data_IF_849785847905
#
_entry.id   IF_849785847905
#
_cell.length_a   1.000
_cell.length_b   1.000
_cell.length_c   1.000
_cell.angle_alpha   90.00
_cell.angle_beta   90.00
_cell.angle_gamma   90.00
#
_symmetry.space_group_name_H-M   'P 1'
#
loop_
_entity.id
_entity.type
_entity.pdbx_description
1 polymer ?
#
# COMPACT_ATOMS: atom_id res chain seq x y z
N UNK A 1 9.82 -15.31 -30.35
CA UNK A 1 8.31 -14.86 -30.46
C UNK A 1 8.49 -13.19 -30.93
N UNK A 2 7.07 -12.86 -30.90
CA UNK A 2 7.27 -11.36 -31.27
C UNK A 2 7.66 -11.06 -30.46
N UNK A 3 8.54 -9.58 -31.13
CA UNK A 3 8.87 -8.75 -29.68
C UNK A 3 7.70 -7.51 -29.76
N UNK A 4 7.61 -6.91 -28.51
CA UNK A 4 6.80 -6.13 -28.19
C UNK A 4 6.91 -5.63 -27.08
N UNK A 5 6.68 -4.31 -26.51
CA UNK A 5 6.71 -3.42 -25.48
C UNK A 5 5.75 -3.48 -24.63
N UNK A 6 5.77 -3.95 -23.38
CA UNK A 6 4.36 -3.99 -22.32
C UNK A 6 5.12 -2.89 -21.23
N UNK A 7 4.21 -1.59 -20.91
CA UNK A 7 4.01 -0.66 -19.73
C UNK A 7 3.21 -1.38 -19.11
N UNK A 8 3.67 -1.43 -17.74
CA UNK A 8 2.83 -1.87 -16.28
C UNK A 8 2.86 -0.83 -15.00
N UNK A 9 1.89 -0.19 -14.71
CA UNK A 9 1.37 0.71 -13.81
C UNK A 9 1.11 0.24 -12.30
N UNK A 10 2.56 0.22 -11.35
CA UNK A 10 2.30 -0.07 -10.18
C UNK A 10 2.77 -1.55 -9.91
N UNK A 11 4.25 -0.92 -8.44
CA UNK A 11 5.46 -1.82 -8.66
C UNK A 11 5.00 -2.70 -7.60
N UNK A 12 4.31 -3.19 -7.10
CA UNK A 12 3.97 -4.04 -5.82
C UNK A 12 2.87 -5.44 -6.24
N UNK A 13 1.76 -5.77 -5.43
CA UNK A 13 1.36 -7.10 -5.97
C UNK A 13 1.02 -7.57 -7.39
N UNK A 14 0.29 -7.21 -8.24
CA UNK A 14 -0.36 -7.60 -9.15
C UNK A 14 1.14 -7.53 -10.42
N UNK A 15 1.63 -6.04 -10.08
CA UNK A 15 2.35 -5.37 -11.67
C UNK A 15 3.82 -6.33 -11.46
N UNK A 16 4.37 -6.40 -10.50
CA UNK A 16 6.01 -7.10 -10.70
C UNK A 16 5.15 -8.40 -10.80
N UNK A 17 4.63 -9.78 -10.25
CA UNK A 17 3.75 -10.88 -10.84
C UNK A 17 3.87 -10.83 -12.23
N UNK A 18 3.02 -9.82 -12.76
CA UNK A 18 2.86 -9.67 -14.25
C UNK A 18 3.76 -9.31 -15.21
N UNK A 19 5.11 -8.34 -15.04
CA UNK A 19 6.06 -8.27 -15.41
C UNK A 19 6.88 -9.98 -15.39
N UNK A 20 6.84 -9.98 -14.39
CA UNK A 20 8.30 -11.41 -14.14
C UNK A 20 7.19 -12.60 -14.65
N UNK A 21 6.12 -12.47 -15.38
CA UNK A 21 5.61 -13.68 -15.93
C UNK A 21 5.46 -13.42 -17.42
N UNK A 22 5.31 -12.13 -17.43
CA UNK A 22 5.50 -11.85 -19.17
C UNK A 22 7.25 -11.94 -19.79
N UNK A 23 8.06 -11.68 -18.87
CA UNK A 23 9.30 -12.17 -19.29
C UNK A 23 9.74 -13.38 -20.02
N UNK A 24 9.02 -14.03 -18.42
CA UNK A 24 9.13 -15.92 -18.41
C UNK A 24 8.49 -16.40 -19.72
N UNK A 25 7.63 -15.71 -20.29
CA UNK A 25 6.58 -16.45 -21.50
C UNK A 25 7.42 -15.66 -22.34
N UNK A 26 7.79 -14.88 -22.95
CA UNK A 26 8.41 -14.65 -24.15
C UNK A 26 9.50 -13.12 -23.58
N UNK A 27 11.02 -13.86 -23.67
CA UNK A 27 12.15 -13.12 -23.94
C UNK A 27 12.45 -11.90 -24.73
N UNK A 28 11.43 -12.06 -25.16
CA UNK A 28 11.98 -11.07 -26.49
C UNK A 28 11.15 -9.72 -26.02
N UNK A 29 9.81 -9.71 -24.85
CA UNK A 29 9.21 -8.91 -24.61
C UNK A 29 10.46 -7.68 -23.76
N UNK A 30 10.45 -6.26 -24.37
CA UNK A 30 10.51 -4.88 -23.41
C UNK A 30 9.33 -4.79 -22.19
N UNK A 31 9.96 -5.36 -21.21
CA UNK A 31 8.98 -4.59 -19.72
C UNK A 31 9.51 -3.83 -19.20
N UNK A 32 8.39 -2.87 -18.62
CA UNK A 32 8.47 -0.99 -17.49
C UNK A 32 7.47 -1.22 -16.92
N UNK A 33 8.19 -1.09 -15.91
CA UNK A 33 7.67 -1.03 -14.41
C UNK A 33 7.15 0.53 -14.16
N UNK A 34 6.42 1.28 -13.78
CA UNK A 34 6.33 2.68 -14.02
C UNK A 34 5.55 2.07 -11.87
N UNK A 35 6.03 3.03 -11.27
CA UNK A 35 5.39 3.33 -9.88
C UNK A 35 5.80 4.78 -9.05
N UNK A 36 4.78 5.38 -8.60
CA UNK A 36 5.15 6.55 -7.80
C UNK A 36 5.90 6.14 -6.18
N UNK A 37 5.65 4.82 -5.94
CA UNK A 37 6.18 4.46 -4.56
C UNK A 37 8.12 4.37 -4.76
N UNK A 38 8.68 4.76 -3.94
CA UNK A 38 10.06 4.47 -3.85
C UNK A 38 10.72 3.11 -3.59
N UNK A 39 9.76 1.90 -2.91
CA UNK A 39 9.64 0.48 -3.38
C UNK A 39 8.99 -0.52 -3.73
N UNK A 40 9.53 -1.26 -4.16
CA UNK A 40 8.41 -1.86 -5.07
C UNK A 40 8.55 -4.04 -4.12
N UNK A 41 7.85 -4.32 -4.90
CA UNK A 41 7.24 -6.42 -4.25
C UNK A 41 7.40 -6.44 -2.88
N UNK A 42 7.19 -5.14 -2.10
CA UNK A 42 7.32 -5.20 -0.58
C UNK A 42 5.92 -5.84 0.00
N UNK A 43 5.92 -6.72 1.11
CA UNK A 43 5.32 -7.58 1.85
C UNK A 43 4.43 -6.84 2.46
N UNK A 44 3.08 -5.95 1.87
CA UNK A 44 2.10 -5.03 2.45
C UNK A 44 1.05 -5.71 3.58
N UNK A 45 0.96 -7.19 3.70
CA UNK A 45 0.40 -7.20 4.39
C UNK A 45 1.35 -7.52 6.15
N UNK A 46 2.09 -7.24 6.24
CA UNK A 46 3.52 -7.11 7.03
C UNK A 46 3.26 -5.56 7.62
N UNK A 47 2.92 -5.05 7.04
CA UNK A 47 2.55 -3.41 7.58
C UNK A 47 2.18 -3.47 9.07
N UNK A 48 0.71 -4.10 9.48
CA UNK A 48 0.13 -4.09 10.70
C UNK A 48 1.81 -4.70 12.12
N UNK A 49 1.80 -5.47 11.55
CA UNK A 49 2.95 -6.47 12.70
C UNK A 49 4.26 -5.64 12.64
N UNK A 50 4.78 -4.86 11.31
CA UNK A 50 5.84 -4.06 11.43
C UNK A 50 5.47 -2.58 12.20
N UNK A 51 4.29 -2.49 12.50
CA UNK A 51 3.76 -1.23 13.35
C UNK A 51 4.08 -1.61 15.15
N UNK A 52 3.12 -3.08 15.06
CA UNK A 52 3.21 -3.71 16.17
C UNK A 52 4.95 -4.24 17.00
N UNK A 53 5.82 -4.09 16.33
CA UNK A 53 6.88 -4.47 16.69
C UNK A 53 7.18 -6.05 16.90
N UNK A 54 6.15 -6.78 16.13
CA UNK A 54 5.89 -8.09 15.51
C UNK A 54 7.47 -8.65 14.57
N UNK A 55 7.12 -7.45 13.14
CA UNK A 55 8.42 -7.45 12.73
C UNK A 55 9.26 -5.77 12.82
N UNK A 56 10.34 -6.11 12.97
CA UNK A 56 11.29 -5.30 13.48
C UNK A 56 12.26 -4.40 12.78
N UNK A 57 12.65 -4.91 11.86
CA UNK A 57 13.34 -4.16 10.93
C UNK A 57 12.84 -3.60 9.29
N UNK A 58 13.00 -2.44 9.10
CA UNK A 58 12.35 -1.99 7.62
C UNK A 58 12.78 -3.47 6.32
N UNK A 59 13.94 -3.76 6.46
CA UNK A 59 14.27 -4.64 5.05
C UNK A 59 13.70 -6.24 5.61
N UNK A 60 12.99 -6.54 6.45
CA UNK A 60 12.12 -7.42 6.45
C UNK A 60 10.79 -7.72 5.81
N UNK A 61 10.24 -6.80 5.67
CA UNK A 61 9.17 -6.62 4.41
C UNK A 61 9.47 -6.21 2.83
N UNK A 62 10.52 -5.83 2.63
CA UNK A 62 11.79 -5.60 0.98
C UNK A 62 11.90 -6.98 0.78
N UNK A 63 11.00 -7.81 0.08
CA UNK A 63 11.72 -8.62 -0.93
C UNK A 63 12.19 -8.56 -2.16
N UNK A 64 12.43 -7.19 -2.47
CA UNK A 64 13.35 -7.39 -3.78
C UNK A 64 13.59 -5.96 -4.67
N UNK A 65 14.63 -5.42 -4.64
CA UNK A 65 14.59 -3.58 -5.03
C UNK A 65 14.55 -3.65 -6.54
N UNK A 66 14.43 -2.38 -6.81
CA UNK A 66 14.13 -2.09 -8.68
C UNK A 66 15.39 -2.93 -9.56
N UNK A 67 16.71 -2.70 -9.17
CA UNK A 67 18.15 -3.12 -9.69
C UNK A 67 17.22 -4.42 -9.86
N UNK A 68 16.96 -5.12 -8.57
CA UNK A 68 17.19 -6.90 -9.09
C UNK A 68 15.99 -7.39 -9.74
N UNK A 69 14.85 -6.40 -10.25
CA UNK A 69 13.90 -6.76 -11.38
C UNK A 69 14.88 -6.98 -12.48
N UNK A 70 16.01 -5.75 -12.83
CA UNK A 70 16.48 -5.81 -14.31
C UNK A 70 17.81 -6.85 -14.85
N UNK A 71 18.32 -6.84 -13.16
CA UNK A 71 19.55 -8.83 -13.19
C UNK A 71 18.98 -9.70 -13.27
N UNK A 72 17.70 -10.06 -12.55
CA UNK A 72 17.20 -11.43 -12.48
C UNK A 72 16.06 -11.17 -13.86
N UNK A 73 15.38 -10.40 -14.48
CA UNK A 73 14.51 -10.94 -15.42
C UNK A 73 14.61 -9.65 -16.58
N UNK A 74 15.28 -8.89 -16.57
CA UNK A 74 15.46 -7.86 -17.74
C UNK A 74 14.49 -6.77 -17.76
N UNK A 75 13.86 -6.37 -16.80
CA UNK A 75 12.68 -5.86 -16.46
C UNK A 75 13.09 -4.42 -16.24
N UNK A 76 12.30 -3.18 -16.65
CA UNK A 76 12.83 -2.00 -16.18
C UNK A 76 11.81 -1.72 -15.26
N UNK A 77 12.25 -1.66 -13.80
CA UNK A 77 11.25 -0.81 -12.50
C UNK A 77 11.76 0.48 -12.66
N UNK A 78 11.31 1.16 -13.04
CA UNK A 78 10.92 3.18 -12.88
C UNK A 78 10.14 3.72 -11.05
N UNK A 79 11.14 3.75 -10.47
CA UNK A 79 10.17 4.09 -9.14
C UNK A 79 10.13 5.81 -8.76
N UNK A 80 9.20 5.91 -7.98
CA UNK A 80 9.36 7.89 -7.94
C UNK A 80 8.72 8.18 -9.09
N UNK A 81 8.08 7.89 -10.50
CA UNK A 81 7.42 8.57 -11.12
C UNK A 81 5.88 7.73 -11.53
N UNK A 82 5.09 8.63 -11.41
CA UNK A 82 3.74 8.82 -11.46
C UNK A 82 2.99 8.93 -12.66
N UNK A 83 1.94 7.58 -13.16
CA UNK A 83 1.47 7.89 -14.75
C UNK A 83 0.31 8.64 -14.03
N UNK A 84 0.25 9.92 -14.85
CA UNK A 84 -0.90 10.32 -14.97
C UNK A 84 -1.88 10.81 -15.74
N UNK A 85 -1.98 10.24 -17.53
CA UNK A 85 -2.35 10.23 -18.24
C UNK A 85 -2.37 9.17 -19.41
N UNK A 86 -3.48 8.36 -19.34
CA UNK A 86 -3.24 7.11 -20.73
C UNK A 86 -4.11 7.90 -21.88
N UNK A 87 -3.42 7.42 -23.66
CA UNK A 87 -4.04 7.82 -24.29
C UNK A 87 -4.34 6.57 -25.04
N UNK A 88 -5.37 5.71 -25.21
CA UNK A 88 -5.39 4.69 -25.89
C UNK A 88 -4.84 4.45 -27.25
N UNK A 89 -5.27 5.82 -27.93
CA UNK A 89 -5.45 5.27 -29.41
C UNK A 89 -4.14 5.91 -29.91
N UNK A 90 -3.04 6.87 -28.87
CA UNK A 90 -1.62 6.86 -29.71
C UNK A 90 -0.74 6.11 -29.11
N UNK A 91 -1.21 4.64 -28.22
CA UNK A 91 -0.49 3.74 -27.37
C UNK A 91 0.52 4.33 -26.33
N UNK A 92 0.23 5.59 -25.33
CA UNK A 92 0.95 6.38 -24.55
C UNK A 92 0.56 6.41 -23.31
N UNK A 93 1.68 6.01 -22.55
CA UNK A 93 1.09 6.80 -20.66
C UNK A 93 2.00 7.91 -20.59
N UNK A 94 1.53 9.10 -20.40
CA UNK A 94 2.17 10.28 -19.71
C UNK A 94 2.29 10.01 -18.18
N UNK A 95 3.91 9.83 -17.83
CA UNK A 95 4.26 9.67 -16.42
C UNK A 95 5.08 10.84 -15.94
N UNK A 96 4.68 11.65 -14.75
CA UNK A 96 5.77 12.48 -14.21
C UNK A 96 6.64 11.73 -13.47
N UNK A 97 8.29 12.42 -13.06
CA UNK A 97 8.79 11.98 -12.33
C UNK A 97 8.42 13.27 -10.88
N UNK A 98 8.92 12.30 -9.81
CA UNK A 98 8.53 12.96 -8.79
C UNK A 98 9.37 14.07 -8.09
N UNK A 99 10.91 13.40 -8.54
CA UNK A 99 12.01 14.25 -8.31
C UNK A 99 12.17 15.47 -8.59
N UNK A 100 12.60 15.85 -9.93
CA UNK A 100 11.98 16.55 -10.71
C UNK A 100 11.25 17.49 -11.01
N UNK A 101 9.91 17.33 -11.22
CA UNK A 101 8.71 17.23 -12.02
C UNK A 101 9.07 16.77 -13.47
N UNK A 102 9.90 16.21 -14.45
CA UNK A 102 9.90 16.43 -15.65
C UNK A 102 8.71 15.20 -16.11
N UNK A 103 8.14 15.80 -17.44
CA UNK A 103 7.60 14.61 -17.59
C UNK A 103 8.27 13.61 -18.89
N UNK A 104 7.45 12.68 -19.04
CA UNK A 104 8.19 11.62 -20.15
C UNK A 104 7.10 10.95 -20.47
N UNK A 105 6.93 10.16 -21.52
CA UNK A 105 6.50 9.46 -22.22
C UNK A 105 6.33 7.87 -22.89
N UNK A 106 5.87 7.20 -22.65
CA UNK A 106 6.25 5.59 -22.88
C UNK A 106 4.87 5.32 -23.73
N UNK A 107 5.72 4.90 -24.45
CA UNK A 107 4.92 4.09 -25.84
C UNK A 107 4.11 2.50 -24.98
N UNK A 108 3.52 1.74 -25.59
CA UNK A 108 3.19 0.67 -25.49
C UNK A 108 2.91 -0.21 -26.28
N UNK A 109 2.33 -1.53 -26.46
CA UNK A 109 1.98 -2.30 -27.42
C UNK A 109 1.11 -2.87 -26.35
N UNK A 110 1.06 -3.21 -25.02
CA UNK A 110 0.36 -4.03 -24.35
C UNK A 110 0.42 -2.50 -22.96
N UNK A 111 -0.83 -2.83 -22.14
CA UNK A 111 -1.03 -1.76 -21.15
C UNK A 111 -1.47 -2.56 -19.95
N UNK A 112 -0.83 -2.61 -18.39
CA UNK A 112 -1.26 -3.44 -17.42
C UNK A 112 -1.34 -2.44 -16.29
N UNK A 113 -3.00 -2.63 -16.03
CA UNK A 113 -3.32 -1.49 -14.54
C UNK A 113 -2.95 -2.21 -12.93
N UNK A 114 -2.18 -1.65 -12.64
CA UNK A 114 -1.98 -2.27 -11.29
C UNK A 114 -1.68 -1.73 -10.19
N UNK A 115 -2.69 -0.53 -10.33
CA UNK A 115 -2.82 0.96 -9.61
C UNK A 115 -3.11 -0.06 -7.64
N UNK A 116 -3.72 -0.91 -7.61
CA UNK A 116 -4.43 -1.17 -6.40
C UNK A 116 -5.46 -0.04 -5.48
N UNK A 117 -5.77 0.06 -4.92
CA UNK A 117 -6.49 0.67 -3.88
C UNK A 117 -5.99 1.79 -2.84
N UNK A 118 -6.49 2.61 -3.18
CA UNK A 118 -6.04 3.93 -2.00
C UNK A 118 -7.33 4.12 -0.79
N UNK A 119 -6.84 4.10 0.59
CA UNK A 119 -7.76 4.28 1.46
C UNK A 119 -9.09 4.99 1.56
N UNK A 120 -10.54 4.75 1.75
CA UNK A 120 -11.59 5.60 1.88
C UNK A 120 -11.34 6.82 3.42
N UNK A 121 -11.43 8.07 2.66
CA UNK A 121 -11.36 8.60 3.93
C UNK A 121 -12.82 9.35 4.45
N UNK A 122 -13.57 9.40 5.22
CA UNK A 122 -14.85 9.62 5.91
C UNK A 122 -15.05 11.51 5.69
N UNK A 123 -15.75 12.22 5.06
CA UNK A 123 -15.95 13.38 4.94
C UNK A 123 -15.79 14.08 6.32
N UNK A 124 -15.24 14.18 7.28
CA UNK A 124 -15.46 15.15 8.93
C UNK A 124 -14.82 15.59 9.14
N UNK A 125 -15.03 16.83 9.82
CA UNK A 125 -14.31 17.79 10.11
C UNK A 125 -13.01 17.32 10.92
N UNK A 126 -11.89 18.23 10.50
CA UNK A 126 -10.51 17.71 11.41
C UNK A 126 -9.78 16.34 10.68
N UNK A 127 -10.36 15.83 9.47
CA UNK A 127 -9.35 14.34 8.84
C UNK A 127 -8.02 14.86 8.37
N UNK A 128 -7.58 16.44 8.12
CA UNK A 128 -6.28 16.22 8.10
C UNK A 128 -5.02 17.08 9.00
N UNK A 129 -5.91 16.38 10.41
CA UNK A 129 -4.64 16.74 11.63
C UNK A 129 -3.66 15.75 11.39
N UNK A 130 -2.95 15.91 12.04
CA UNK A 130 -1.24 15.61 11.59
C UNK A 130 -1.35 14.24 12.49
N UNK A 131 -2.13 13.74 13.03
CA UNK A 131 -2.37 12.66 13.71
C UNK A 131 -2.58 11.49 13.32
N UNK A 132 -3.89 11.92 12.54
CA UNK A 132 -4.62 11.22 11.71
C UNK A 132 -3.86 10.29 10.41
N UNK A 133 -3.62 9.00 9.90
CA UNK A 133 -2.73 8.36 9.51
C UNK A 133 -3.40 7.55 8.81
N UNK A 134 -3.45 6.87 7.91
CA UNK A 134 -3.49 5.40 6.92
C UNK A 134 -2.80 4.49 7.07
N UNK A 135 -2.73 3.12 6.66
CA UNK A 135 -1.81 1.69 6.39
C UNK A 135 -2.31 1.44 5.22
N UNK A 136 -1.53 1.89 4.28
CA UNK A 136 -1.36 1.20 3.34
C UNK A 136 -0.17 0.87 2.46
N UNK A 137 1.26 1.49 2.93
CA UNK A 137 2.24 1.53 2.08
C UNK A 137 3.64 1.12 3.07
N UNK A 138 4.75 1.04 2.31
CA UNK A 138 5.87 1.25 3.45
C UNK A 138 5.70 2.58 3.99
N UNK A 139 6.14 3.64 3.49
CA UNK A 139 5.64 5.46 3.95
C UNK A 139 5.35 5.28 5.06
N UNK A 140 3.90 5.08 5.07
CA UNK A 140 3.16 5.24 6.02
C UNK A 140 3.35 4.20 7.24
N UNK A 141 3.49 2.96 6.66
CA UNK A 141 3.88 2.23 8.05
C UNK A 141 4.99 2.77 8.89
N UNK A 142 6.36 3.47 8.05
CA UNK A 142 7.22 3.85 9.35
C UNK A 142 6.71 5.18 9.68
N UNK A 143 6.13 6.20 9.00
CA UNK A 143 5.56 7.22 9.92
C UNK A 143 4.85 6.94 11.11
N UNK A 144 4.29 6.26 10.83
CA UNK A 144 3.04 5.82 11.81
C UNK A 144 4.24 5.06 13.06
N UNK A 145 4.81 4.14 12.71
CA UNK A 145 6.06 3.49 13.75
C UNK A 145 6.81 4.91 14.36
N UNK A 146 7.35 5.86 13.87
CA UNK A 146 7.98 7.12 14.19
C UNK A 146 7.23 7.84 15.17
N UNK A 147 5.66 8.06 14.35
CA UNK A 147 4.78 8.79 15.29
C UNK A 147 4.63 8.07 16.57
N UNK A 148 4.11 6.99 16.98
CA UNK A 148 4.22 6.46 18.14
C UNK A 148 5.32 6.75 19.03
N UNK A 149 6.61 6.43 18.29
CA UNK A 149 7.98 6.08 19.49
C UNK A 149 7.76 7.78 19.59
N UNK A 150 8.35 8.93 18.94
CA UNK A 150 8.29 10.46 19.53
C UNK A 150 7.52 10.56 20.18
N UNK A 151 6.66 10.92 19.70
CA UNK A 151 4.83 10.95 20.53
C UNK A 151 4.53 10.58 21.60
N UNK A 152 5.21 9.36 22.10
CA UNK A 152 4.98 8.41 23.28
C UNK A 152 3.47 8.01 23.21
N UNK A 153 2.55 7.80 22.17
CA UNK A 153 1.25 7.79 22.40
C UNK A 153 0.81 6.10 23.02
N UNK A 154 0.34 6.63 23.94
CA UNK A 154 -0.86 5.52 25.24
C UNK A 154 -1.85 5.22 24.61
N UNK A 155 -2.68 6.03 23.62
CA UNK A 155 -3.79 5.52 23.61
C UNK A 155 -4.03 6.07 22.09
N UNK A 156 -4.72 4.68 21.19
CA UNK A 156 -4.77 5.00 19.83
C UNK A 156 -6.23 4.67 19.34
N UNK A 157 -7.30 5.37 18.50
CA UNK A 157 -8.47 4.86 17.83
C UNK A 157 -8.29 4.47 16.59
N UNK A 158 -8.79 3.25 16.48
CA UNK A 158 -8.56 2.70 15.10
C UNK A 158 -9.90 2.87 14.54
N UNK A 159 -10.52 3.60 12.92
CA UNK A 159 -11.70 3.72 12.24
C UNK A 159 -11.39 2.87 11.13
N UNK A 160 -12.47 1.71 11.72
CA UNK A 160 -13.06 0.39 10.83
C UNK A 160 -12.29 -0.81 11.71
N UNK A 161 -13.60 -1.61 11.54
CA UNK A 161 -13.44 -2.47 12.24
C UNK A 161 -13.17 -4.08 11.30
N UNK A 162 -12.85 -3.36 10.41
CA UNK A 162 -12.53 -4.75 8.95
C UNK A 162 -11.01 -5.49 9.12
N UNK A 163 -10.55 -6.08 8.58
CA UNK A 163 -9.41 -7.26 8.66
C UNK A 163 -7.94 -6.49 9.16
N UNK A 164 -8.01 -5.18 7.70
CA UNK A 164 -6.91 -4.29 8.64
C UNK A 164 -6.68 -3.31 9.72
N UNK A 165 -8.21 -3.12 10.03
CA UNK A 165 -8.41 -2.33 11.16
C UNK A 165 -7.95 -3.10 12.61
N UNK A 166 -8.63 -4.41 12.36
CA UNK A 166 -8.22 -5.60 13.42
C UNK A 166 -6.67 -5.81 13.28
N UNK A 167 -6.30 -5.83 12.26
CA UNK A 167 -4.70 -6.45 12.10
C UNK A 167 -4.23 -4.59 13.02
N UNK A 168 -4.05 -4.07 12.87
CA UNK A 168 -3.77 -2.42 13.41
C UNK A 168 -3.88 -2.53 15.20
N UNK A 169 -5.27 -2.78 14.81
CA UNK A 169 -5.15 -2.63 16.48
C UNK A 169 -4.93 -3.81 17.51
N UNK A 170 -4.48 -5.17 17.13
CA UNK A 170 -4.17 -6.04 17.82
C UNK A 170 -2.82 -5.66 17.83
N UNK A 171 -1.95 -5.38 17.05
CA UNK A 171 -0.46 -4.90 16.92
C UNK A 171 -0.04 -3.51 17.77
N UNK A 172 -0.96 -2.69 17.80
CA UNK A 172 -0.93 -1.49 18.90
C UNK A 172 -1.31 -1.68 20.48
N UNK A 173 -2.35 -3.02 20.43
CA UNK A 173 -1.97 -3.48 21.76
C UNK A 173 -1.11 -4.03 22.43
N UNK A 174 -0.89 -5.25 21.16
CA UNK A 174 1.00 -6.19 21.31
C UNK A 174 1.67 -4.99 22.03
N UNK A 175 1.97 -3.44 21.37
CA UNK A 175 3.12 -2.37 21.97
C UNK A 175 2.44 -1.87 23.22
N UNK A 176 1.83 -2.16 23.69
CA UNK A 176 1.25 -1.68 25.31
C UNK A 176 0.30 -0.67 24.70
N UNK A 177 -0.23 -0.27 23.66
CA UNK A 177 -1.35 1.05 23.41
C UNK A 177 -2.24 0.32 23.68
N UNK A 178 -3.41 1.14 24.26
CA UNK A 178 -4.68 1.39 24.44
C UNK A 178 -5.25 2.04 23.64
N UNK A 179 -6.12 0.54 23.02
CA UNK A 179 -6.58 1.13 21.27
C UNK A 179 -8.21 0.92 21.69
N UNK A 180 -8.51 1.89 20.78
CA UNK A 180 -10.33 1.68 21.07
C UNK A 180 -10.87 1.28 19.25
N UNK A 181 -11.11 0.14 18.70
CA UNK A 181 -12.00 0.46 17.77
C UNK A 181 -13.04 1.03 17.50
N UNK A 182 -13.48 1.92 16.38
CA UNK A 182 -14.42 2.10 16.04
C UNK A 182 -15.16 1.49 14.64
N UNK A 183 -16.52 1.44 14.75
CA UNK A 183 -16.83 1.13 13.56
C UNK A 183 -18.57 1.15 13.58
N UNK A 184 -18.96 1.20 12.08
CA UNK A 184 -19.98 2.24 12.05
C UNK A 184 -21.06 0.96 11.38
N UNK A 185 -20.89 -0.25 11.36
CA UNK A 185 -21.47 -1.96 11.23
C UNK A 185 -21.89 -2.20 12.59
N UNK A 186 -22.74 -2.23 12.76
CA UNK A 186 -23.32 -2.81 14.02
C UNK A 186 -22.77 -4.22 14.75
N UNK A 187 -21.80 -4.84 13.71
CA UNK A 187 -21.07 -5.91 13.60
C UNK A 187 -19.51 -5.70 12.49
N UNK A 188 -18.37 -5.96 13.28
CA UNK A 188 -17.50 -5.91 12.36
C UNK A 188 -17.68 -7.12 10.99
N UNK A 189 -17.32 -6.79 9.95
CA UNK A 189 -17.38 -7.83 8.76
C UNK A 189 -16.79 -9.47 9.33
N UNK A 190 -17.90 -10.20 8.99
CA UNK A 190 -17.53 -11.40 9.00
C UNK A 190 -16.55 -12.51 10.46
N UNK A 191 -18.05 -12.54 11.33
CA UNK A 191 -18.64 -13.73 11.80
C UNK A 191 -16.62 -14.81 12.95
N UNK A 192 -15.51 -14.14 12.66
CA UNK A 192 -14.71 -14.79 12.78
C UNK A 192 -13.79 -14.37 14.07
N UNK A 193 -13.93 -13.00 14.64
CA UNK A 193 -13.59 -12.63 16.15
C UNK A 193 -14.58 -12.16 17.04
N UNK A 194 -14.91 -13.21 17.87
CA UNK A 194 -15.69 -13.15 18.83
C UNK A 194 -14.76 -13.04 20.18
N UNK A 195 -13.30 -13.74 19.39
CA UNK A 195 -12.76 -14.17 20.66
C UNK A 195 -11.59 -12.95 20.96
N UNK A 196 -11.48 -11.61 20.12
CA UNK A 196 -10.66 -10.59 20.17
C UNK A 196 -11.67 -9.29 21.06
N UNK A 197 -12.75 -9.55 21.47
CA UNK A 197 -14.01 -8.93 22.34
C UNK A 197 -13.51 -8.13 23.50
N UNK A 198 -12.66 -8.76 24.23
CA UNK A 198 -11.47 -9.04 25.38
C UNK A 198 -10.89 -8.06 25.39
N UNK A 199 -10.22 -7.28 24.60
CA UNK A 199 -9.08 -6.56 24.03
C UNK A 199 -9.74 -5.48 23.55
N UNK A 200 -10.60 -5.49 23.04
CA UNK A 200 -11.06 -3.78 21.81
C UNK A 200 -12.08 -3.85 22.22
N UNK A 201 -12.13 -2.50 22.79
CA UNK A 201 -13.50 -1.69 22.71
C UNK A 201 -13.85 -1.34 21.71
N UNK A 202 -15.20 -1.72 21.17
CA UNK A 202 -16.09 -1.39 20.06
C UNK A 202 -16.71 -0.41 20.69
N UNK A 203 -16.84 0.84 20.13
CA UNK A 203 -17.98 1.52 19.92
C UNK A 203 -18.59 2.08 18.73
N UNK A 204 -19.99 1.43 18.85
CA UNK A 204 -21.18 1.83 17.94
C UNK A 204 -21.24 3.32 17.83
N UNK A 205 -21.10 3.39 16.52
CA UNK A 205 -21.45 5.00 16.57
C UNK A 205 -22.69 5.75 15.85
N UNK A 206 -23.58 4.36 15.28
CA UNK A 206 -24.78 4.31 14.94
C UNK A 206 -25.50 4.73 16.15
N UNK A 207 -25.42 4.94 17.38
CA UNK A 207 -25.59 5.23 18.70
C UNK A 207 -25.59 6.74 19.09
N UNK A 208 -24.43 7.47 17.92
CA UNK A 208 -24.06 8.75 18.25
C UNK A 208 -25.12 9.69 17.36
N UNK A 209 -25.22 9.07 16.48
CA UNK A 209 -26.05 9.35 15.06
C UNK A 209 -27.31 10.02 15.27
N UNK A 210 -28.00 9.84 16.41
CA UNK A 210 -29.25 10.50 16.54
C UNK A 210 -29.31 11.78 17.42
#
# INVERSE_FOLDING_TARGET
MESGNVVIIGGVAAGTKAAAKARRENPDLKVTVLTRESYVSYAGCGLPYYIGDVIREEKELLVKKPEDFLIDYDIDVITGIEALKIAPEEKTVTAKDLSDGAVREFNYDKLVLATGASPSIPPVKGKELGNIVTVRTLREAFAIKKLLRERNIKKAVVVGGGMIGLEVAENLVHTGIKTTVVELAPHSERQLFQSLCGIVHFFDASAVAR
#
